data_IF_596220618122
#
_entry.id   IF_596220618122
#
_cell.length_a   1.000
_cell.length_b   1.000
_cell.length_c   1.000
_cell.angle_alpha   90.00
_cell.angle_beta   90.00
_cell.angle_gamma   90.00
#
_symmetry.space_group_name_H-M   'P 1'
#
loop_
_entity.id
_entity.type
_entity.pdbx_description
1 polymer ?
#
# COMPACT_ATOMS: atom_id res chain seq x y z
N UNK A 1 16.41 -5.73 19.37
CA UNK A 1 15.79 -4.79 18.75
C UNK A 1 14.13 -4.83 19.32
N UNK A 2 13.73 -4.08 19.65
CA UNK A 2 12.40 -4.29 20.17
C UNK A 2 11.04 -4.28 19.35
N UNK A 3 11.32 -4.09 18.06
CA UNK A 3 10.46 -3.89 17.42
C UNK A 3 10.06 -5.08 16.35
N UNK A 4 11.26 -6.06 16.70
CA UNK A 4 10.66 -7.73 16.53
C UNK A 4 9.55 -8.35 16.76
N UNK A 5 8.79 -7.92 17.99
CA UNK A 5 7.85 -8.20 18.30
C UNK A 5 6.91 -7.61 17.66
N UNK A 6 7.14 -5.95 17.27
CA UNK A 6 5.76 -5.39 16.91
C UNK A 6 5.55 -5.99 15.33
N UNK A 7 6.49 -6.57 14.66
CA UNK A 7 6.65 -6.95 13.58
C UNK A 7 5.79 -8.38 13.48
N UNK A 8 6.26 -9.64 14.67
CA UNK A 8 5.70 -10.14 14.63
C UNK A 8 3.92 -10.56 14.73
N UNK A 9 3.57 -9.60 15.38
CA UNK A 9 2.49 -8.71 15.35
C UNK A 9 1.53 -8.52 14.00
N UNK A 10 1.99 -7.95 12.94
CA UNK A 10 1.59 -7.56 11.74
C UNK A 10 0.78 -8.28 11.09
N UNK A 11 -0.32 -7.71 10.92
CA UNK A 11 -1.80 -8.64 10.61
C UNK A 11 -1.89 -8.07 8.62
N UNK A 12 -1.63 -6.35 9.00
CA UNK A 12 -2.06 -5.72 7.49
C UNK A 12 -0.53 -5.02 7.35
N UNK A 13 -0.38 -4.89 6.30
CA UNK A 13 0.63 -4.05 5.91
C UNK A 13 0.00 -2.65 5.20
N UNK A 14 -0.41 -1.58 5.45
CA UNK A 14 -0.34 -0.52 4.57
C UNK A 14 0.84 0.06 4.07
N UNK A 15 0.53 0.74 2.50
CA UNK A 15 2.20 1.61 2.11
C UNK A 15 1.45 2.91 1.29
N UNK A 16 1.92 3.54 1.44
CA UNK A 16 2.13 4.63 -0.06
C UNK A 16 2.31 3.87 -0.91
N UNK A 17 1.79 5.22 -2.43
CA UNK A 17 2.96 4.87 -3.91
C UNK A 17 3.81 5.49 -3.99
N UNK A 18 3.57 6.96 -4.00
CA UNK A 18 4.74 7.85 -4.44
C UNK A 18 5.79 7.62 -3.22
N UNK A 19 7.05 7.76 -3.87
CA UNK A 19 8.53 7.32 -3.36
C UNK A 19 8.75 6.04 -2.54
N UNK A 20 7.70 4.96 -2.65
CA UNK A 20 7.85 3.86 -1.95
C UNK A 20 7.73 2.77 -2.61
N UNK A 21 6.73 2.81 -3.63
CA UNK A 21 6.32 1.63 -4.73
C UNK A 21 6.66 2.32 -5.95
N UNK A 22 6.86 3.21 -5.99
CA UNK A 22 7.73 4.00 -7.21
C UNK A 22 8.93 4.70 -7.09
N UNK A 23 9.54 5.20 -8.00
CA UNK A 23 10.82 5.86 -7.64
C UNK A 23 10.58 7.90 -7.18
N UNK A 24 8.94 8.21 -7.48
CA UNK A 24 8.50 9.11 -6.97
C UNK A 24 8.38 10.14 -8.56
N UNK A 25 8.86 9.42 -9.78
CA UNK A 25 8.97 10.42 -11.23
C UNK A 25 7.41 10.36 -11.69
N UNK A 26 7.32 11.13 -12.30
CA UNK A 26 5.88 11.20 -12.89
C UNK A 26 6.06 11.79 -14.16
N UNK A 27 5.60 10.99 -15.03
CA UNK A 27 5.98 10.91 -16.69
C UNK A 27 4.27 11.60 -17.12
N UNK A 28 4.49 13.12 -17.78
CA UNK A 28 3.21 14.16 -17.77
C UNK A 28 3.38 14.04 -19.34
N UNK A 29 1.61 14.50 -19.75
CA UNK A 29 1.39 15.39 -20.85
C UNK A 29 0.14 15.89 -20.29
N UNK A 30 -0.22 16.96 -21.31
CA UNK A 30 -1.13 17.96 -21.32
C UNK A 30 -2.85 17.57 -20.46
N UNK A 31 -3.13 15.89 -20.45
CA UNK A 31 -3.72 15.35 -20.32
C UNK A 31 -3.54 14.72 -18.39
N UNK A 32 -2.18 14.70 -18.30
CA UNK A 32 -1.79 14.20 -16.96
C UNK A 32 -1.33 13.21 -16.85
N UNK A 33 -0.70 12.74 -15.67
CA UNK A 33 0.49 11.49 -15.61
C UNK A 33 0.11 10.29 -17.06
N UNK A 34 0.72 9.42 -17.35
CA UNK A 34 0.88 8.98 -18.24
C UNK A 34 1.11 7.80 -17.91
N UNK A 35 2.29 7.30 -16.70
CA UNK A 35 3.08 6.61 -16.53
C UNK A 35 3.77 6.78 -15.36
N UNK A 36 4.24 5.59 -14.36
CA UNK A 36 4.62 5.38 -13.17
C UNK A 36 5.45 3.81 -13.18
N UNK A 37 6.70 4.24 -12.66
CA UNK A 37 7.75 2.99 -12.61
C UNK A 37 7.93 2.32 -10.92
N UNK A 38 7.08 1.43 -11.11
CA UNK A 38 6.90 -0.17 -9.91
C UNK A 38 8.03 -0.70 -10.28
N UNK A 39 8.51 -1.16 -8.91
CA UNK A 39 9.76 -2.40 -9.16
C UNK A 39 9.47 -3.46 -8.67
N UNK A 40 9.62 -4.42 -9.28
CA UNK A 40 9.15 -6.14 -9.76
C UNK A 40 9.80 -6.85 -8.10
N UNK A 41 11.03 -6.29 -7.31
CA UNK A 41 10.62 -7.31 -5.94
C UNK A 41 9.79 -6.50 -5.10
N UNK A 42 8.71 -5.54 -4.87
CA UNK A 42 8.10 -4.76 -4.39
C UNK A 42 6.62 -5.70 -4.36
N UNK A 43 6.77 -6.06 -6.08
CA UNK A 43 5.30 -6.97 -6.38
C UNK A 43 5.65 -8.85 -5.59
N UNK A 44 6.83 -9.13 -5.79
CA UNK A 44 7.29 -9.90 -5.06
C UNK A 44 7.11 -10.47 -3.13
N UNK A 45 7.89 -9.17 -2.51
CA UNK A 45 7.17 -8.92 -1.63
C UNK A 45 6.05 -8.94 -0.92
N UNK A 46 5.10 -8.21 -1.35
CA UNK A 46 3.24 -8.22 -1.47
C UNK A 46 3.00 -9.41 -1.25
N UNK A 47 3.54 -10.15 -2.42
CA UNK A 47 2.87 -11.72 -2.61
C UNK A 47 3.42 -12.95 -1.75
N UNK A 48 4.55 -12.57 -1.18
CA UNK A 48 5.64 -13.14 0.08
C UNK A 48 4.32 -13.06 1.28
N UNK A 49 4.38 -11.91 1.74
CA UNK A 49 3.24 -11.40 2.65
C UNK A 49 2.06 -12.18 2.50
N UNK A 50 1.71 -12.06 1.47
CA UNK A 50 -0.04 -12.50 1.19
C UNK A 50 0.14 -13.82 1.46
N UNK A 51 1.12 -14.80 0.74
CA UNK A 51 0.97 -16.07 1.01
C UNK A 51 1.25 -16.59 2.79
N UNK A 52 1.61 -15.48 3.56
CA UNK A 52 1.99 -15.44 4.73
C UNK A 52 0.82 -15.12 6.01
N UNK A 53 0.01 -14.89 5.03
CA UNK A 53 -1.66 -14.42 5.61
C UNK A 53 -1.51 -12.71 5.53
N UNK A 54 -0.44 -12.22 5.60
CA UNK A 54 -0.62 -10.61 5.76
C UNK A 54 -0.90 -10.17 4.68
N UNK A 55 -2.21 -9.44 4.31
CA UNK A 55 -2.49 -8.30 2.92
C UNK A 55 -1.65 -7.34 2.92
N UNK A 56 -1.39 -6.88 1.83
CA UNK A 56 -0.86 -5.40 1.87
C UNK A 56 -1.83 -4.53 1.16
N UNK A 57 -2.41 -3.02 1.72
CA UNK A 57 -3.27 -2.14 1.63
C UNK A 57 -2.66 -1.16 1.27
N UNK A 58 -3.14 -0.51 -0.23
CA UNK A 58 -2.65 0.70 -1.18
C UNK A 58 -3.15 1.97 -0.24
N UNK A 59 -2.54 2.77 0.48
CA UNK A 59 -3.40 4.54 0.67
C UNK A 59 -2.94 5.24 -0.25
N UNK A 60 -3.18 5.77 -0.86
CA UNK A 60 -2.84 7.32 -1.80
C UNK A 60 -3.61 8.25 -1.91
N UNK A 61 -3.06 9.45 -1.72
CA UNK A 61 -3.83 10.69 -2.41
C UNK A 61 -4.56 10.63 -3.54
N UNK A 62 -3.70 10.18 -4.67
CA UNK A 62 -3.80 10.46 -6.07
C UNK A 62 -4.94 9.21 -6.39
N UNK A 63 -5.62 9.80 -7.41
CA UNK A 63 -7.07 8.79 -7.83
C UNK A 63 -6.64 8.50 -9.41
N UNK A 64 -5.94 7.34 -9.41
CA UNK A 64 -5.38 6.50 -10.91
C UNK A 64 -5.29 5.58 -11.15
N UNK A 65 -5.97 4.73 -12.20
CA UNK A 65 -5.66 3.53 -12.51
C UNK A 65 -4.56 2.93 -13.19
N UNK A 66 -3.71 3.74 -12.93
CA UNK A 66 -2.03 3.29 -13.03
C UNK A 66 -1.54 2.19 -12.00
N UNK A 67 -1.92 3.13 -10.72
CA UNK A 67 -1.94 1.82 -9.30
C UNK A 67 -2.92 0.89 -9.46
N UNK A 68 -4.45 1.40 -9.59
CA UNK A 68 -5.21 -0.08 -9.49
C UNK A 68 -4.93 -1.08 -10.53
N UNK A 69 -4.45 -1.24 -11.69
CA UNK A 69 -3.79 -2.08 -13.07
C UNK A 69 -2.49 -2.53 -11.97
N UNK A 70 -1.51 -2.01 -11.28
CA UNK A 70 -0.20 -2.57 -11.30
C UNK A 70 -0.86 -3.56 -9.68
N UNK A 71 -1.56 -2.86 -8.54
CA UNK A 71 -1.98 -3.53 -7.53
C UNK A 71 -3.12 -4.98 -7.84
N UNK A 72 -4.09 -5.00 -8.99
CA UNK A 72 -4.49 -5.55 -9.63
C UNK A 72 -3.84 -7.08 -9.95
N UNK A 73 -2.71 -6.75 -10.91
CA UNK A 73 -1.38 -7.19 -10.91
C UNK A 73 -0.52 -8.39 -9.76
N UNK A 74 -0.42 -7.39 -9.01
CA UNK A 74 0.33 -7.95 -7.74
C UNK A 74 -0.36 -8.23 -6.36
N UNK A 75 -2.09 -9.09 -6.88
CA UNK A 75 -2.90 -9.06 -5.96
C UNK A 75 -2.58 -8.51 -4.74
N UNK A 76 -2.45 -7.03 -4.96
CA UNK A 76 -3.26 -6.23 -3.80
C UNK A 76 -4.37 -6.62 -2.83
N UNK A 77 -4.82 -6.66 -1.54
CA UNK A 77 -5.82 -6.77 -1.32
C UNK A 77 -6.90 -5.77 -1.77
N UNK A 78 -6.29 -4.53 -1.71
CA UNK A 78 -7.51 -3.27 -1.82
C UNK A 78 -6.36 -2.38 -1.91
N UNK A 79 -7.26 -1.32 -2.63
CA UNK A 79 -6.76 0.17 -2.83
C UNK A 79 -7.85 1.02 -2.36
N UNK A 80 -6.96 2.24 -1.54
CA UNK A 80 -7.75 3.11 -1.06
C UNK A 80 -7.18 4.45 -1.36
N UNK A 81 -7.32 5.02 -2.57
CA UNK A 81 -6.64 5.81 -3.60
C UNK A 81 -8.22 7.14 -3.23
N UNK A 82 -7.45 8.58 -3.94
CA UNK A 82 -8.42 9.68 -3.69
C UNK A 82 -8.63 10.47 -1.64
N UNK A 83 -7.40 9.45 -1.28
CA UNK A 83 -7.43 9.81 0.34
C UNK A 83 -6.69 11.20 0.74
N UNK A 84 -7.59 12.21 0.74
CA UNK A 84 -6.75 13.41 1.52
C UNK A 84 -6.03 13.08 3.01
N UNK A 85 -6.86 12.39 4.07
CA UNK A 85 -6.17 12.12 5.44
C UNK A 85 -6.57 10.76 5.40
N UNK A 86 -4.64 10.13 4.64
CA UNK A 86 -4.39 9.15 5.11
C UNK A 86 -4.50 8.45 6.64
N UNK A 87 -4.53 8.90 7.69
CA UNK A 87 -5.15 8.59 8.80
C UNK A 87 -6.63 8.07 9.33
N UNK A 88 -7.79 8.68 8.64
CA UNK A 88 -8.90 8.50 8.44
C UNK A 88 -9.39 7.18 7.82
N UNK A 89 -8.48 6.45 7.58
CA UNK A 89 -8.15 4.95 6.84
C UNK A 89 -8.47 3.87 7.68
N UNK A 90 -7.67 4.36 8.87
CA UNK A 90 -7.33 3.56 9.61
C UNK A 90 -8.66 2.89 10.28
N UNK A 91 -9.33 3.65 11.23
CA UNK A 91 -10.73 2.89 11.73
C UNK A 91 -11.63 1.96 10.67
N UNK A 92 -11.54 2.63 9.50
CA UNK A 92 -12.62 1.16 8.28
C UNK A 92 -11.80 -0.08 8.17
N UNK A 93 -9.84 0.46 8.40
CA UNK A 93 -9.54 -0.81 7.99
C UNK A 93 -9.56 -1.81 9.34
N UNK A 94 -9.37 -1.16 10.78
CA UNK A 94 -9.58 -2.15 11.93
C UNK A 94 -10.73 -2.60 11.69
N UNK A 95 -11.94 -2.22 11.53
CA UNK A 95 -13.23 -2.35 11.14
C UNK A 95 -13.21 -4.10 10.03
N UNK A 96 -12.90 -3.36 9.03
CA UNK A 96 -13.17 -4.43 8.01
C UNK A 96 -12.23 -5.53 8.28
N UNK A 97 -11.20 -5.58 8.91
CA UNK A 97 -10.39 -6.96 8.92
C UNK A 97 -9.65 -6.98 10.25
N UNK A 98 -10.93 -6.97 11.41
CA UNK A 98 -10.54 -7.24 12.36
C UNK A 98 -9.60 -6.96 13.18
N UNK A 99 -8.87 -6.35 13.09
CA UNK A 99 -7.46 -5.68 13.34
C UNK A 99 -7.26 -4.58 14.70
N UNK A 100 -6.05 -4.62 15.39
CA UNK A 100 -5.85 -3.63 16.26
C UNK A 100 -5.01 -2.35 15.78
N UNK A 101 -4.81 -1.65 15.83
CA UNK A 101 -3.72 -0.64 15.23
C UNK A 101 -2.06 -0.55 15.64
N UNK A 102 -2.01 -1.52 16.43
CA UNK A 102 -0.76 -2.83 16.96
C UNK A 102 -0.53 -3.24 16.08
N UNK A 103 -1.33 -4.08 15.41
CA UNK A 103 -1.05 -4.87 14.17
C UNK A 103 -1.17 -4.81 12.59
N UNK A 104 -1.46 -3.38 12.66
CA UNK A 104 -1.14 -2.55 11.20
C UNK A 104 -0.02 -2.08 11.16
N UNK A 105 0.66 -2.32 10.31
CA UNK A 105 1.74 -1.60 9.57
C UNK A 105 2.06 -0.70 8.69
N UNK A 106 3.11 0.04 8.48
CA UNK A 106 2.51 1.72 7.72
C UNK A 106 3.63 1.92 7.08
N UNK A 107 4.17 1.97 5.98
CA UNK A 107 5.36 2.28 5.03
C UNK A 107 4.57 3.53 4.38
N UNK A 108 5.44 4.73 4.72
CA UNK A 108 5.15 5.86 3.79
C UNK A 108 6.25 7.30 3.84
N UNK A 109 6.27 7.82 2.95
CA UNK A 109 7.21 9.18 3.36
C UNK A 109 6.56 10.16 4.59
#
# INVERSE_FOLDING_TARGET
>A
MKDLKSIKKLKILLTDVDCVLTDGGMYYTSDGDVMKKFHTRDGMGANLLRKSGIPTIIVTKEKTKIVRRWAKKMNIEHVYDGIQNKESIIPIIMKKYNVKTSEIGYIGD
#
